data_IF_759559475979
#
_entry.id   IF_759559475979
#
_cell.length_a   1.000
_cell.length_b   1.000
_cell.length_c   1.000
_cell.angle_alpha   90.00
_cell.angle_beta   90.00
_cell.angle_gamma   90.00
#
_symmetry.space_group_name_H-M   'P 1'
#
loop_
_entity.id
_entity.type
_entity.pdbx_description
1 polymer ?
#
# COMPACT_ATOMS: atom_id res chain seq x y z
N UNK A 1 1.95 3.94 -17.50
CA UNK A 1 1.14 4.69 -16.00
C UNK A 1 1.19 3.79 -15.02
N UNK A 2 0.99 2.45 -15.31
CA UNK A 2 1.64 1.40 -13.88
C UNK A 2 3.36 1.57 -13.82
N UNK A 3 3.96 2.13 -14.36
CA UNK A 3 5.61 1.80 -14.16
C UNK A 3 5.58 3.40 -13.04
N UNK A 4 4.79 4.53 -13.26
CA UNK A 4 4.54 5.55 -12.75
C UNK A 4 4.40 5.46 -11.34
N UNK A 5 3.45 4.78 -11.53
CA UNK A 5 2.66 4.23 -9.92
C UNK A 5 3.21 3.28 -8.99
N UNK A 6 4.11 2.57 -9.66
CA UNK A 6 4.74 1.50 -8.49
C UNK A 6 5.79 2.47 -8.06
N UNK A 7 6.56 3.85 -9.43
CA UNK A 7 7.47 4.30 -8.68
C UNK A 7 6.92 5.20 -7.31
N UNK A 8 5.79 6.01 -7.26
CA UNK A 8 4.63 6.09 -6.49
C UNK A 8 4.72 5.67 -5.64
N UNK A 9 4.20 4.17 -5.73
CA UNK A 9 3.90 3.25 -4.09
C UNK A 9 5.58 3.31 -3.17
N UNK A 10 6.22 2.80 -4.34
CA UNK A 10 7.65 2.68 -3.51
C UNK A 10 7.95 3.66 -2.78
N UNK A 11 8.04 4.91 -3.41
CA UNK A 11 8.23 6.62 -2.59
C UNK A 11 7.06 6.51 -1.51
N UNK A 12 5.44 6.27 -1.50
CA UNK A 12 5.04 6.21 -0.45
C UNK A 12 5.12 5.20 0.43
N UNK A 13 5.78 4.11 0.28
CA UNK A 13 5.78 2.58 1.16
C UNK A 13 7.28 3.45 1.84
N UNK A 14 8.63 3.91 1.52
CA UNK A 14 9.30 4.31 2.15
C UNK A 14 8.80 5.90 3.47
N UNK A 15 8.51 6.52 2.42
CA UNK A 15 7.76 7.45 3.60
C UNK A 15 7.27 7.02 4.66
N UNK A 16 6.19 6.13 4.66
CA UNK A 16 5.47 5.58 5.64
C UNK A 16 6.09 4.89 6.76
N UNK A 17 7.14 4.14 6.10
CA UNK A 17 8.29 3.52 6.48
C UNK A 17 9.11 4.68 7.46
N UNK A 18 9.29 5.73 7.07
CA UNK A 18 9.95 6.72 7.97
C UNK A 18 9.08 7.27 9.04
N UNK A 19 7.95 7.58 8.74
CA UNK A 19 6.71 7.52 9.60
C UNK A 19 6.58 7.33 10.92
N UNK A 20 6.78 5.63 10.51
CA UNK A 20 6.20 4.69 11.68
C UNK A 20 7.96 4.43 12.28
N UNK A 21 9.10 4.56 11.49
CA UNK A 21 10.71 4.11 12.49
C UNK A 21 10.45 4.78 14.09
N UNK A 22 10.12 5.43 14.57
CA UNK A 22 9.57 6.23 15.60
C UNK A 22 8.83 5.43 17.00
N UNK A 23 7.98 4.38 16.20
CA UNK A 23 7.38 3.89 16.91
C UNK A 23 6.88 2.16 16.44
N UNK A 24 7.55 1.63 15.45
CA UNK A 24 6.91 0.93 14.45
C UNK A 24 6.78 -0.29 15.32
N UNK A 25 5.78 -1.05 15.11
CA UNK A 25 5.60 -2.80 15.12
C UNK A 25 5.85 -3.01 13.92
N UNK A 26 6.48 -4.54 14.23
CA UNK A 26 6.70 -5.23 13.09
C UNK A 26 5.96 -5.69 11.90
N UNK A 27 4.64 -5.68 12.33
CA UNK A 27 3.72 -5.95 11.80
C UNK A 27 3.62 -4.79 10.04
N UNK A 28 4.08 -3.37 11.14
CA UNK A 28 3.89 -2.29 10.07
C UNK A 28 5.01 -2.09 8.72
N UNK A 29 6.39 -2.54 9.43
CA UNK A 29 7.71 -3.17 8.62
C UNK A 29 7.10 -3.74 7.38
N UNK A 30 6.53 -5.44 8.10
CA UNK A 30 6.95 -6.49 7.45
C UNK A 30 5.29 -6.36 6.32
N UNK A 31 4.53 -5.41 6.53
CA UNK A 31 3.89 -4.79 5.57
C UNK A 31 3.72 -4.37 4.21
N UNK A 32 4.97 -2.80 4.72
CA UNK A 32 5.28 -2.15 3.95
C UNK A 32 6.52 -2.74 3.01
N UNK A 33 7.38 -3.43 3.29
CA UNK A 33 8.24 -4.34 3.11
C UNK A 33 7.38 -5.50 1.46
N UNK A 34 6.09 -6.13 1.98
CA UNK A 34 5.71 -6.81 0.75
C UNK A 34 5.07 -5.66 -0.23
N UNK A 35 4.46 -4.47 0.71
CA UNK A 35 4.02 -3.38 -0.87
C UNK A 35 5.25 -3.23 -1.78
N UNK A 36 6.31 -3.10 -1.48
CA UNK A 36 7.65 -2.75 -1.75
C UNK A 36 8.11 -3.90 -3.10
N UNK A 37 7.76 -4.97 -2.84
CA UNK A 37 7.79 -6.26 -3.20
C UNK A 37 7.17 -6.62 -4.36
N UNK A 38 5.93 -6.57 -4.05
CA UNK A 38 4.52 -6.43 -4.89
C UNK A 38 4.41 -4.92 -6.07
N UNK A 39 5.08 -3.74 -5.55
CA UNK A 39 5.24 -2.97 -6.52
C UNK A 39 6.65 -3.27 -7.55
N UNK A 40 7.76 -3.85 -6.98
CA UNK A 40 8.81 -4.11 -7.85
C UNK A 40 8.39 -5.44 -8.72
N UNK A 41 7.46 -6.69 -8.40
CA UNK A 41 6.82 -7.73 -9.35
C UNK A 41 6.34 -7.27 -10.23
N UNK A 42 5.26 -6.07 -10.16
CA UNK A 42 4.34 -5.34 -10.92
C UNK A 42 5.06 -4.19 -12.60
N UNK A 43 6.23 -4.13 -11.12
CA UNK A 43 7.34 -3.18 -12.61
C UNK A 43 8.23 -3.87 -13.18
N UNK A 44 8.61 -5.07 -12.91
CA UNK A 44 9.82 -5.88 -13.67
C UNK A 44 8.37 -7.01 -14.64
N UNK A 45 7.52 -7.21 -14.30
CA UNK A 45 6.16 -8.10 -15.59
C UNK A 45 5.83 -6.82 -16.24
N UNK A 46 5.66 -5.52 -16.24
CA UNK A 46 5.98 -4.48 -17.29
C UNK A 46 6.94 -4.32 -18.01
N UNK A 47 7.85 -3.99 -17.36
CA UNK A 47 9.15 -4.50 -18.64
C UNK A 47 9.38 -5.65 -19.36
N UNK A 48 8.96 -6.82 -18.82
CA UNK A 48 8.64 -7.94 -20.06
C UNK A 48 7.60 -7.94 -20.59
N UNK A 49 6.52 -7.10 -20.79
CA UNK A 49 5.12 -6.90 -21.27
C UNK A 49 4.62 -8.16 -21.16
N UNK A 50 4.96 -8.78 -19.94
CA UNK A 50 4.43 -10.02 -19.04
C UNK A 50 3.50 -9.69 -18.23
N UNK A 51 2.13 -9.33 -18.65
CA UNK A 51 1.29 -8.99 -17.46
C UNK A 51 0.79 -10.26 -16.55
N UNK A 52 1.09 -11.54 -17.32
CA UNK A 52 0.73 -12.58 -16.46
C UNK A 52 1.22 -12.40 -14.58
N UNK A 53 0.15 -12.96 -14.16
CA UNK A 53 0.49 -12.92 -12.94
C UNK A 53 0.84 -14.21 -12.20
N UNK A 54 2.07 -14.70 -11.77
CA UNK A 54 2.56 -15.61 -11.02
C UNK A 54 1.76 -15.51 -10.10
N UNK A 55 2.19 -17.06 -9.30
CA UNK A 55 1.88 -17.31 -7.50
C UNK A 55 2.25 -15.98 -6.60
N UNK A 56 3.65 -15.40 -6.85
CA UNK A 56 4.01 -14.52 -5.98
C UNK A 56 2.83 -13.56 -6.03
N UNK A 57 2.48 -12.91 -7.04
CA UNK A 57 1.47 -11.75 -7.00
C UNK A 57 0.25 -11.70 -6.71
N UNK A 58 0.15 -13.08 -6.33
CA UNK A 58 -1.50 -13.61 -5.55
C UNK A 58 -1.01 -13.60 -4.16
N UNK A 59 0.27 -14.06 -4.11
CA UNK A 59 0.54 -14.05 -2.39
C UNK A 59 1.12 -12.36 -1.88
N UNK A 60 1.75 -11.81 -2.62
CA UNK A 60 1.94 -10.14 -2.03
C UNK A 60 1.02 -9.81 -2.29
N UNK A 61 0.07 -9.72 -2.94
CA UNK A 61 -1.40 -8.71 -3.66
C UNK A 61 -2.44 -9.04 -2.62
N UNK A 62 -2.72 -10.56 -2.31
CA UNK A 62 -3.47 -10.76 -0.85
C UNK A 62 -2.27 -10.28 0.35
N UNK A 63 -1.79 -10.17 0.83
CA UNK A 63 -0.77 -10.04 1.81
C UNK A 63 -1.25 -8.69 2.12
N UNK A 64 -1.02 -7.81 1.01
CA UNK A 64 -0.85 -6.30 0.62
C UNK A 64 -2.03 -5.62 1.08
N UNK A 65 -3.09 -6.48 0.20
CA UNK A 65 -4.76 -6.38 0.96
C UNK A 65 -4.85 -6.22 2.52
N UNK A 66 -4.25 -7.24 3.07
CA UNK A 66 -4.50 -7.62 4.44
C UNK A 66 -4.04 -6.78 5.11
N UNK A 67 -2.88 -6.49 4.70
CA UNK A 67 -2.01 -4.80 5.53
C UNK A 67 -2.67 -3.68 5.68
N UNK A 68 -3.24 -3.14 4.38
CA UNK A 68 -4.07 -2.02 3.99
C UNK A 68 -5.35 -1.66 4.63
N UNK A 69 -5.80 -3.19 5.13
CA UNK A 69 -7.13 -3.61 5.74
C UNK A 69 -6.77 -3.20 7.21
N UNK A 70 -5.24 -3.07 7.97
CA UNK A 70 -5.09 -3.36 8.78
C UNK A 70 -4.77 -1.50 9.19
N UNK A 71 -4.10 -0.93 8.29
CA UNK A 71 -4.16 0.69 8.27
C UNK A 71 -5.70 1.28 7.80
N UNK A 72 -6.32 1.11 7.19
CA UNK A 72 -7.70 1.44 7.24
C UNK A 72 -8.61 1.22 8.67
N UNK A 73 -8.54 0.05 9.26
CA UNK A 73 -8.75 -0.51 10.36
C UNK A 73 -8.26 0.56 11.65
N UNK A 74 -7.37 0.53 11.63
CA UNK A 74 -6.23 2.03 12.36
C UNK A 74 -6.87 3.16 12.30
N UNK A 75 -6.70 3.68 11.14
CA UNK A 75 -7.44 5.24 10.58
C UNK A 75 -9.07 4.92 11.56
N UNK A 76 -9.63 4.08 11.02
CA UNK A 76 -11.19 4.24 11.26
C UNK A 76 -11.39 4.74 12.94
N UNK A 77 -10.30 3.60 13.85
CA UNK A 77 -10.15 3.29 15.33
C UNK A 77 -9.61 4.75 16.03
N UNK A 78 -8.75 5.78 15.18
CA UNK A 78 -8.23 6.67 15.33
C UNK A 78 -8.70 8.30 15.73
N UNK A 79 -9.41 7.98 14.23
CA UNK A 79 -9.98 9.18 13.97
C UNK A 79 -11.64 9.23 14.72
N UNK A 80 -11.83 8.35 15.18
CA UNK A 80 -13.52 8.58 15.49
C UNK A 80 -13.19 9.34 17.43
N UNK A 81 -12.21 8.51 17.58
CA UNK A 81 -12.12 8.81 19.16
C UNK A 81 -11.28 10.51 19.07
N UNK A 82 -10.79 10.78 18.26
CA UNK A 82 -9.81 12.01 18.57
C UNK A 82 -10.73 12.96 17.69
N UNK A 83 -11.68 12.85 17.29
CA UNK A 83 -13.11 13.97 16.74
C UNK A 83 -13.49 13.80 18.00
N UNK A 84 -13.74 12.85 18.94
CA UNK A 84 -14.70 12.86 20.57
C UNK A 84 -13.83 13.82 21.27
N UNK A 85 -12.65 13.76 21.36
CA UNK A 85 -12.00 14.52 22.36
C UNK A 85 -11.00 15.31 22.03
N UNK A 86 -11.15 15.95 20.46
CA UNK A 86 -10.52 17.09 19.81
C UNK A 86 -9.04 16.83 20.27
N UNK A 87 -7.92 15.79 20.46
CA UNK A 87 -6.90 15.55 20.62
C UNK A 87 -5.92 15.29 19.43
N UNK A 88 -6.31 15.87 18.25
CA UNK A 88 -5.52 15.81 16.95
C UNK A 88 -4.44 16.67 16.96
N UNK A 89 -3.12 15.64 17.54
CA UNK A 89 -1.87 16.57 16.78
C UNK A 89 -1.78 16.87 15.14
N UNK A 90 -0.55 17.81 14.61
CA UNK A 90 0.04 17.54 14.07
C UNK A 90 0.42 16.37 13.56
N UNK A 91 0.97 15.62 13.85
CA UNK A 91 1.73 14.29 13.94
C UNK A 91 0.78 13.43 13.64
N UNK A 92 0.35 13.56 14.28
CA UNK A 92 -1.43 12.42 13.82
C UNK A 92 -2.07 12.62 12.87
N UNK A 93 -2.31 13.99 12.25
CA UNK A 93 -3.07 14.48 11.25
C UNK A 93 -2.37 13.96 9.71
N UNK A 94 -0.69 14.02 9.72
CA UNK A 94 0.02 14.07 8.93
C UNK A 94 0.32 12.65 8.61
N UNK A 95 0.26 11.32 9.46
CA UNK A 95 0.04 10.03 9.68
C UNK A 95 -1.27 10.04 9.14
N UNK A 96 -2.38 10.21 9.40
CA UNK A 96 -3.45 9.95 8.91
C UNK A 96 -3.70 9.94 7.28
N UNK A 97 -3.27 11.36 6.72
CA UNK A 97 -3.44 11.77 5.15
C UNK A 97 -2.73 11.39 4.14
N UNK A 98 -0.81 10.60 4.91
CA UNK A 98 -0.42 9.74 4.15
C UNK A 98 -0.70 8.45 4.26
N UNK A 99 -1.21 7.60 5.39
CA UNK A 99 -2.08 6.14 5.40
C UNK A 99 -3.44 6.33 4.52
N UNK A 100 -4.15 7.39 4.59
CA UNK A 100 -5.24 7.11 3.41
C UNK A 100 -4.95 7.05 1.70
N UNK A 101 -3.79 7.98 1.43
CA UNK A 101 -3.30 8.16 0.01
C UNK A 101 -2.49 6.85 -0.19
N UNK A 102 -1.48 6.60 1.00
CA UNK A 102 -1.46 5.36 0.66
C UNK A 102 -2.13 4.03 0.31
N UNK A 103 -3.17 4.05 1.38
CA UNK A 103 -3.80 2.75 0.92
C UNK A 103 -5.02 3.04 -0.58
N UNK A 104 -5.21 3.60 -0.84
CA UNK A 104 -6.07 4.16 -2.01
C UNK A 104 -5.00 3.95 -3.12
N UNK A 105 -3.47 4.52 -2.92
CA UNK A 105 -2.69 4.20 -4.58
C UNK A 105 -2.21 2.47 -4.57
N UNK A 106 -2.30 1.70 -3.61
CA UNK A 106 -1.95 0.42 -3.66
C UNK A 106 -3.07 -0.66 -3.64
N UNK A 107 -4.40 -0.04 -3.60
CA UNK A 107 -5.80 -0.72 -3.85
C UNK A 107 -5.83 -0.26 -5.32
N UNK A 108 -5.45 1.15 -5.99
CA UNK A 108 -5.87 1.32 -7.22
C UNK A 108 -4.71 0.32 -8.06
N UNK A 109 -3.18 0.59 -7.78
CA UNK A 109 -2.43 -0.56 -8.40
C UNK A 109 -3.00 -1.53 -8.70
N UNK A 110 -3.63 -2.70 -7.24
CA UNK A 110 -3.51 -4.06 -7.45
C UNK A 110 -5.10 -4.15 -8.03
N UNK A 111 -5.59 -3.07 -8.67
CA UNK A 111 -7.00 -3.46 -9.39
C UNK A 111 -6.66 -3.18 -10.85
N UNK A 112 -5.54 -1.62 -11.16
CA UNK A 112 -5.23 -1.62 -12.52
C UNK A 112 -4.74 -3.15 -13.22
N UNK A 113 -3.33 -3.47 -12.45
CA UNK A 113 -2.74 -4.72 -12.43
C UNK A 113 -3.72 -6.09 -12.59
N UNK A 114 -4.74 -6.23 -12.04
CA UNK A 114 -5.75 -7.42 -12.02
C UNK A 114 -6.30 -6.96 -13.30
N UNK A 115 -6.75 -6.22 -13.90
CA UNK A 115 -7.47 -5.78 -14.74
C UNK A 115 -6.86 -6.12 -16.08
N UNK A 116 -5.57 -5.11 -15.85
CA UNK A 116 -4.54 -5.93 -17.08
C UNK A 116 -4.42 -7.56 -17.32
N UNK A 117 -3.94 -8.12 -16.33
CA UNK A 117 -3.40 -9.88 -16.24
C UNK A 117 -5.22 -10.07 -16.61
N UNK A 118 -6.06 -9.51 -16.57
CA UNK A 118 -7.64 -10.74 -17.37
C UNK A 118 -7.92 -10.28 -18.38
N UNK A 119 -7.11 -9.01 -19.04
CA UNK A 119 -6.97 -8.46 -20.49
C UNK A 119 -6.24 -9.47 -21.32
N UNK A 120 -5.00 -9.70 -20.86
CA UNK A 120 -4.07 -10.27 -21.48
C UNK A 120 -3.75 -11.82 -21.44
N UNK A 121 -4.96 -12.36 -20.64
CA UNK A 121 -5.46 -13.54 -20.55
C UNK A 121 -6.51 -14.32 -21.63
N UNK A 122 -7.07 -13.32 -22.17
CA UNK A 122 -8.25 -13.33 -23.39
C UNK A 122 -7.12 -13.57 -24.48
#
# INVERSE_FOLDING_TARGET
>A
MLQKLSYFNLILAIVYLLLYLKSGTFNSTAGIFVIIVFSWLCMRSYQLDNYKWKIWHYLTGLWSLCFIGTIIYGIFNIVAPAIEYSFISNDTLSYLIVGVVFSVSVLIHIGIYFSMNYSSSK
#
